data_IF_620639855292
#
_entry.id   IF_620639855292
#
_cell.length_a   1.000
_cell.length_b   1.000
_cell.length_c   1.000
_cell.angle_alpha   90.00
_cell.angle_beta   90.00
_cell.angle_gamma   90.00
#
_symmetry.space_group_name_H-M   'P 1'
#
loop_
_entity.id
_entity.type
_entity.pdbx_description
1 polymer ?
#
# COMPACT_ATOMS: atom_id res chain seq x y z
N UNK A 1 2.34 -23.79 -14.40
CA UNK A 1 1.32 -24.28 -12.93
C UNK A 1 1.56 -23.40 -11.84
N UNK A 2 2.72 -22.87 -11.52
CA UNK A 2 2.55 -21.79 -10.35
C UNK A 2 1.87 -20.17 -10.22
N UNK A 3 1.69 -20.15 -11.38
CA UNK A 3 1.08 -18.57 -11.98
C UNK A 3 -0.38 -19.13 -11.80
N UNK A 4 -0.73 -20.04 -12.15
CA UNK A 4 -2.31 -20.18 -12.05
C UNK A 4 -3.02 -20.17 -10.74
N UNK A 5 -1.81 -21.17 -9.91
CA UNK A 5 -1.67 -21.29 -8.55
C UNK A 5 -1.60 -20.16 -7.99
N UNK A 6 -0.81 -19.09 -8.12
CA UNK A 6 -0.63 -17.29 -7.20
C UNK A 6 -2.29 -16.51 -7.49
N UNK A 7 -3.00 -16.48 -9.24
CA UNK A 7 -4.11 -16.01 -9.31
C UNK A 7 -4.95 -16.80 -8.02
N UNK A 8 -5.17 -17.91 -8.32
CA UNK A 8 -6.06 -18.76 -8.03
C UNK A 8 -6.33 -18.11 -6.20
N UNK A 9 -4.94 -18.28 -5.60
CA UNK A 9 -4.56 -17.71 -4.44
C UNK A 9 -5.47 -16.19 -4.23
N UNK A 10 -5.01 -15.28 -4.78
CA UNK A 10 -5.27 -14.08 -4.91
C UNK A 10 -6.77 -14.29 -5.01
N UNK A 11 -7.42 -14.57 -5.59
CA UNK A 11 -9.32 -14.75 -5.57
C UNK A 11 -9.41 -15.43 -4.71
N UNK A 12 -9.53 -16.47 -4.11
CA UNK A 12 -10.07 -17.29 -3.00
C UNK A 12 -9.93 -15.93 -1.32
N UNK A 13 -8.36 -15.01 -1.67
CA UNK A 13 -8.19 -14.40 -0.38
C UNK A 13 -9.42 -13.16 -0.69
N UNK A 14 -9.48 -12.33 -2.25
CA UNK A 14 -10.55 -11.69 -2.14
C UNK A 14 -11.82 -12.06 -1.70
N UNK A 15 -12.09 -13.42 -1.82
CA UNK A 15 -13.70 -13.86 -1.56
C UNK A 15 -13.95 -14.01 0.06
N UNK A 16 -12.53 -14.34 0.73
CA UNK A 16 -12.79 -14.73 2.11
C UNK A 16 -12.95 -13.66 2.40
N UNK A 17 -12.35 -12.50 2.00
CA UNK A 17 -12.20 -10.93 3.15
C UNK A 17 -13.62 -10.33 3.02
N UNK A 18 -14.25 -10.65 1.63
CA UNK A 18 -15.24 -10.32 1.70
C UNK A 18 -16.70 -10.86 2.26
N UNK A 19 -15.98 -12.27 2.47
CA UNK A 19 -17.42 -13.13 3.34
C UNK A 19 -17.10 -12.88 4.77
N UNK A 20 -15.86 -11.78 5.13
CA UNK A 20 -15.66 -11.81 6.42
C UNK A 20 -16.00 -10.54 6.55
N UNK A 21 -16.40 -9.51 5.64
CA UNK A 21 -16.62 -8.21 5.81
C UNK A 21 -18.21 -8.06 5.85
N UNK A 22 -18.64 -9.25 5.60
CA UNK A 22 -20.26 -9.31 5.37
C UNK A 22 -20.85 -10.09 6.47
N UNK A 23 -20.07 -11.17 7.57
CA UNK A 23 -20.50 -11.62 8.42
C UNK A 23 -19.98 -10.11 9.64
N UNK A 24 -19.10 -9.54 9.35
CA UNK A 24 -18.78 -8.84 10.37
C UNK A 24 -19.49 -7.45 10.16
N UNK A 25 -20.46 -7.72 9.15
CA UNK A 25 -21.37 -6.14 8.56
C UNK A 25 -22.52 -6.37 9.79
N UNK A 26 -22.79 -5.10 10.13
CA UNK A 26 -24.15 -4.63 11.30
C UNK A 26 -25.43 -4.98 10.95
N UNK A 27 -25.40 -3.94 9.73
CA UNK A 27 -26.33 -4.30 8.66
C UNK A 27 -26.72 -4.77 7.39
N UNK A 28 -26.23 -6.47 7.34
CA UNK A 28 -26.01 -6.95 6.10
C UNK A 28 -26.99 -6.58 4.68
N UNK A 29 -28.62 -6.43 4.93
CA UNK A 29 -29.18 -5.65 4.38
C UNK A 29 -29.01 -4.61 3.36
N UNK A 30 -28.49 -3.04 3.89
CA UNK A 30 -27.92 -2.26 3.26
C UNK A 30 -27.02 -2.19 2.93
N UNK A 31 -26.02 -3.49 2.51
CA UNK A 31 -24.73 -3.63 1.85
C UNK A 31 -25.11 -2.79 0.31
N UNK A 32 -24.91 -2.02 0.08
CA UNK A 32 -24.76 -1.94 -1.45
C UNK A 32 -23.61 -2.14 -2.34
N UNK A 33 -24.34 -2.98 -2.98
CA UNK A 33 -23.31 -3.70 -3.77
C UNK A 33 -22.83 -3.19 -5.18
N UNK A 34 -23.05 -2.04 -5.62
CA UNK A 34 -22.90 -0.59 -6.57
C UNK A 34 -21.26 -0.01 -6.06
N UNK A 35 -21.52 -0.07 -4.44
CA UNK A 35 -20.29 0.80 -4.33
C UNK A 35 -18.92 0.17 -3.72
N UNK A 36 -19.26 -1.41 -3.44
CA UNK A 36 -18.53 -2.21 -2.99
C UNK A 36 -17.63 -2.92 -4.02
N UNK A 37 -18.61 -2.98 -5.11
CA UNK A 37 -17.75 -3.62 -6.67
C UNK A 37 -16.81 -1.89 -7.51
N UNK A 38 -17.73 -1.29 -7.09
CA UNK A 38 -16.82 -0.14 -7.31
C UNK A 38 -15.24 0.42 -6.77
N UNK A 39 -15.80 0.07 -5.11
CA UNK A 39 -14.13 -0.15 -4.60
C UNK A 39 -13.66 -1.38 -4.76
N UNK A 40 -14.07 -2.35 -5.33
CA UNK A 40 -12.77 -3.66 -5.91
C UNK A 40 -11.99 -3.25 -6.92
N UNK A 41 -13.38 -2.35 -7.86
CA UNK A 41 -12.68 -2.09 -9.38
C UNK A 41 -11.92 -1.33 -8.86
N UNK A 42 -11.64 0.02 -8.34
CA UNK A 42 -10.62 1.04 -7.94
C UNK A 42 -9.51 0.55 -7.69
N UNK A 43 -9.24 -0.49 -6.49
CA UNK A 43 -8.13 -1.33 -5.70
C UNK A 43 -7.30 -2.02 -7.26
N UNK A 44 -8.12 -2.33 -7.92
CA UNK A 44 -7.71 -3.28 -9.21
C UNK A 44 -6.85 -2.27 -10.43
N UNK A 45 -7.85 -1.37 -10.48
CA UNK A 45 -7.27 -0.43 -11.56
C UNK A 45 -5.98 0.45 -10.38
N UNK A 46 -6.07 0.64 -9.56
CA UNK A 46 -4.73 1.29 -8.55
C UNK A 46 -3.51 0.03 -8.81
N UNK A 47 -3.78 -1.14 -8.40
CA UNK A 47 -2.72 -2.17 -8.60
C UNK A 47 -2.24 -2.06 -9.82
N UNK A 48 -3.35 -2.34 -11.11
CA UNK A 48 -2.90 -2.51 -12.03
C UNK A 48 -1.63 -1.21 -12.79
N UNK A 49 -2.10 -0.10 -12.28
CA UNK A 49 -1.64 1.45 -12.63
C UNK A 49 -0.07 1.17 -12.05
N UNK A 50 -0.15 0.60 -10.65
CA UNK A 50 1.36 1.28 -10.31
C UNK A 50 2.14 -0.27 -10.33
N UNK A 51 1.72 -1.46 -10.36
CA UNK A 51 2.65 -2.39 -10.44
C UNK A 51 2.49 -3.37 -11.58
N UNK A 52 1.83 -2.93 -12.55
CA UNK A 52 1.90 -3.70 -13.77
C UNK A 52 2.52 -3.18 -15.25
N UNK A 53 2.91 -2.09 -14.85
CA UNK A 53 3.61 -1.17 -16.60
C UNK A 53 4.41 -0.06 -16.12
N UNK A 54 5.28 0.28 -17.08
CA UNK A 54 6.64 0.71 -16.37
C UNK A 54 6.61 2.34 -15.63
N UNK A 55 5.77 2.87 -16.04
CA UNK A 55 4.95 4.30 -15.46
C UNK A 55 4.62 4.19 -14.38
N UNK A 56 4.07 2.94 -13.75
CA UNK A 56 3.90 3.21 -12.24
C UNK A 56 5.23 3.53 -11.18
N UNK A 57 6.01 2.35 -12.20
CA UNK A 57 7.25 2.17 -11.09
C UNK A 57 7.64 3.46 -11.29
N UNK A 58 8.03 4.39 -12.03
CA UNK A 58 8.39 5.66 -12.59
C UNK A 58 7.91 6.34 -11.19
N UNK A 59 6.28 6.67 -11.22
CA UNK A 59 5.83 7.14 -10.22
C UNK A 59 6.02 6.82 -8.73
N UNK A 60 6.00 5.65 -8.30
CA UNK A 60 6.98 5.15 -7.53
C UNK A 60 8.14 5.16 -6.85
N UNK A 61 8.88 5.35 -7.55
CA UNK A 61 10.28 5.75 -7.52
C UNK A 61 10.49 7.29 -7.00
N UNK A 62 9.38 8.43 -7.93
CA UNK A 62 9.21 9.90 -7.60
C UNK A 62 8.97 9.78 -5.83
N UNK A 63 7.91 9.15 -5.80
CA UNK A 63 7.47 9.74 -4.12
C UNK A 63 8.47 9.07 -3.01
N UNK A 64 8.88 7.81 -2.73
CA UNK A 64 10.04 6.97 -2.59
C UNK A 64 11.29 8.43 -2.57
N UNK A 65 11.90 8.99 -3.85
CA UNK A 65 12.85 9.98 -3.68
C UNK A 65 12.70 11.22 -2.78
N UNK A 66 11.22 11.45 -3.04
CA UNK A 66 10.93 12.44 -2.14
C UNK A 66 10.79 12.30 -0.78
N UNK A 67 10.36 11.11 -0.60
CA UNK A 67 10.08 10.75 1.31
C UNK A 67 11.83 10.46 1.77
N UNK A 68 12.32 10.21 1.27
CA UNK A 68 14.69 10.11 1.10
C UNK A 68 14.62 11.68 1.21
N UNK A 69 14.40 12.58 0.27
CA UNK A 69 14.48 14.09 0.91
C UNK A 69 14.33 14.52 2.35
N UNK A 70 12.90 14.16 2.63
CA UNK A 70 12.51 14.85 3.79
C UNK A 70 13.15 14.09 4.91
N UNK A 71 13.80 12.93 4.77
CA UNK A 71 14.46 11.86 5.73
C UNK A 71 15.81 12.51 5.73
N UNK A 72 16.64 13.29 4.71
CA UNK A 72 17.62 13.43 4.37
C UNK A 72 17.83 14.95 5.63
N UNK A 73 16.56 15.70 5.08
CA UNK A 73 16.71 16.86 5.76
C UNK A 73 16.47 16.67 7.21
N UNK A 74 16.00 15.98 7.69
CA UNK A 74 15.51 15.09 9.28
C UNK A 74 16.97 14.59 9.89
N UNK A 75 17.76 14.12 9.35
CA UNK A 75 18.57 13.34 9.33
C UNK A 75 20.09 14.60 9.69
N UNK A 76 20.11 15.97 8.44
CA UNK A 76 20.76 17.18 8.77
C UNK A 76 20.03 17.78 10.16
N UNK A 77 19.43 17.73 10.43
CA UNK A 77 18.94 18.22 11.87
C UNK A 77 19.20 17.73 13.09
N UNK A 78 18.71 16.39 13.10
CA UNK A 78 19.76 15.68 14.09
C UNK A 78 21.01 15.56 14.49
N UNK A 79 21.26 15.42 13.18
CA UNK A 79 22.96 16.33 13.65
C UNK A 79 23.61 17.07 13.74
N UNK A 80 22.53 18.05 13.65
CA UNK A 80 22.88 19.48 14.32
C UNK A 80 22.98 19.85 15.46
N UNK A 81 22.03 19.18 15.87
CA UNK A 81 21.30 19.44 17.70
C UNK A 81 22.12 18.22 18.17
N UNK A 82 22.69 17.36 17.27
CA UNK A 82 22.95 16.07 18.47
C UNK A 82 24.61 15.55 18.18
N UNK A 83 24.69 15.94 16.98
CA UNK A 83 26.34 15.65 16.13
C UNK A 83 27.55 15.51 17.24
N UNK A 84 27.72 16.42 17.80
CA UNK A 84 28.72 16.56 19.03
C UNK A 84 28.77 15.70 19.95
N UNK A 85 27.25 15.91 20.46
CA UNK A 85 26.82 14.95 21.94
C UNK A 85 27.15 13.01 21.83
N UNK A 86 26.96 12.40 20.54
CA UNK A 86 26.30 11.54 20.30
C UNK A 86 28.16 10.76 19.97
N UNK A 87 29.18 11.34 19.54
CA UNK A 87 29.85 11.11 19.13
C UNK A 87 31.21 11.50 20.34
N UNK A 88 30.54 11.88 21.39
CA UNK A 88 31.72 12.26 22.49
C UNK A 88 31.25 11.15 23.57
N UNK A 89 30.04 10.64 22.99
CA UNK A 89 30.06 8.88 23.75
C UNK A 89 30.70 7.64 23.88
N UNK A 90 31.41 7.43 22.56
CA UNK A 90 32.68 6.60 22.67
C UNK A 90 33.67 7.11 22.65
#
# INVERSE_FOLDING_TARGET
MELLGNIAWGLIAIVVLMGLAFLLSVDRKNINLKTVLGALAIQIAIALLFLGWGVGEEVLAFMSNFVTGVLGAAEAGINFLFGEDLMAMN
#
